data_IF_892506680944
#
_entry.id   IF_892506680944
#
_cell.length_a   1.000
_cell.length_b   1.000
_cell.length_c   1.000
_cell.angle_alpha   90.00
_cell.angle_beta   90.00
_cell.angle_gamma   90.00
#
_symmetry.space_group_name_H-M   'P 1'
#
loop_
_entity.id
_entity.type
_entity.pdbx_description
1 polymer ?
#
# COMPACT_ATOMS: atom_id res chain seq x y z
N UNK A 1 1.60 8.87 14.35
CA UNK A 1 1.29 8.28 15.67
C UNK A 1 0.19 9.44 16.53
N UNK A 2 0.43 10.33 16.37
CA UNK A 2 -0.16 11.17 17.38
C UNK A 2 -1.85 11.06 17.59
N UNK A 3 -2.14 11.05 16.63
CA UNK A 3 -3.81 11.55 16.36
C UNK A 3 -4.73 10.43 16.76
N UNK A 4 -4.35 8.96 17.10
CA UNK A 4 -5.14 7.70 17.75
C UNK A 4 -5.47 7.86 18.77
N UNK A 5 -4.24 7.89 19.46
CA UNK A 5 -4.04 8.28 20.52
C UNK A 5 -4.71 9.46 21.52
N UNK A 6 -4.64 10.67 20.53
CA UNK A 6 -5.35 11.78 20.66
C UNK A 6 -6.87 11.87 20.87
N UNK A 7 -7.31 10.85 20.10
CA UNK A 7 -8.67 10.38 19.73
C UNK A 7 -9.38 9.62 20.68
N UNK A 8 -8.72 8.26 21.15
CA UNK A 8 -9.01 7.37 22.54
C UNK A 8 -8.99 8.49 23.61
N UNK A 9 -7.85 9.61 23.90
CA UNK A 9 -8.32 9.72 25.11
C UNK A 9 -9.84 10.81 24.83
N UNK A 10 -9.55 11.69 24.13
CA UNK A 10 -11.09 12.53 23.78
C UNK A 10 -11.97 11.73 24.15
N UNK A 11 -12.17 10.75 23.76
CA UNK A 11 -13.27 9.39 23.75
C UNK A 11 -14.06 9.24 25.15
N UNK A 12 -12.76 8.86 26.23
CA UNK A 12 -13.02 8.07 26.88
C UNK A 12 -13.15 9.45 28.29
N UNK A 13 -12.55 10.73 27.68
CA UNK A 13 -13.05 11.93 28.50
C UNK A 13 -14.44 12.09 28.46
N UNK A 14 -14.63 12.37 27.08
CA UNK A 14 -16.70 12.35 26.38
C UNK A 14 -17.38 11.28 27.53
N UNK A 15 -16.74 9.91 27.92
CA UNK A 15 -17.69 9.32 28.74
C UNK A 15 -17.69 9.28 30.24
N UNK A 16 -16.88 9.74 30.87
CA UNK A 16 -16.23 10.22 32.00
C UNK A 16 -17.73 11.69 32.65
N UNK A 17 -17.50 12.19 31.38
CA UNK A 17 -18.06 13.49 31.36
C UNK A 17 -19.67 13.18 31.34
N UNK A 18 -20.52 12.52 30.53
CA UNK A 18 -21.99 11.85 30.48
C UNK A 18 -22.09 11.22 32.43
N UNK A 19 -21.01 10.39 32.47
CA UNK A 19 -21.14 9.51 33.63
C UNK A 19 -21.65 10.55 34.98
N UNK A 20 -20.72 11.64 35.31
CA UNK A 20 -20.53 12.69 35.86
C UNK A 20 -22.47 13.54 35.81
N UNK A 21 -22.67 14.03 34.65
CA UNK A 21 -23.95 14.44 34.36
C UNK A 21 -25.01 13.27 34.81
N UNK A 22 -24.80 12.55 34.20
CA UNK A 22 -26.18 11.30 34.32
C UNK A 22 -26.31 11.39 36.31
N UNK A 23 -25.51 10.80 36.75
CA UNK A 23 -25.48 10.38 38.76
C UNK A 23 -24.90 11.70 39.32
N UNK A 24 -24.51 12.68 38.88
CA UNK A 24 -24.56 14.31 39.54
C UNK A 24 -24.02 13.87 41.00
N UNK A 25 -23.04 12.92 41.21
CA UNK A 25 -22.14 13.01 42.83
C UNK A 25 -21.80 14.40 42.81
N UNK A 26 -22.02 14.38 44.72
CA UNK A 26 -21.69 15.52 45.48
C UNK A 26 -20.05 15.91 45.59
N UNK A 27 -19.75 14.54 45.48
CA UNK A 27 -17.68 14.41 45.46
C UNK A 27 -17.57 14.12 44.08
N UNK A 28 -16.93 14.77 42.97
CA UNK A 28 -16.66 14.52 41.56
C UNK A 28 -15.28 14.29 41.52
N UNK A 29 -14.16 15.01 42.56
CA UNK A 29 -12.68 13.99 42.73
C UNK A 29 -12.77 12.79 42.68
N UNK A 30 -13.47 12.39 44.27
CA UNK A 30 -13.73 11.33 44.59
C UNK A 30 -14.00 9.96 43.48
N UNK A 31 -15.09 10.39 42.56
CA UNK A 31 -16.08 9.67 41.89
C UNK A 31 -14.95 9.40 40.53
N UNK A 32 -14.27 10.53 40.06
CA UNK A 32 -13.59 10.21 38.14
C UNK A 32 -12.34 9.59 39.33
N UNK A 33 -11.77 9.90 40.56
CA UNK A 33 -10.52 8.54 40.80
C UNK A 33 -11.19 7.04 40.79
N UNK A 34 -12.77 6.88 41.15
CA UNK A 34 -13.08 5.95 41.44
C UNK A 34 -13.40 5.18 39.79
N UNK A 35 -13.84 5.99 39.30
CA UNK A 35 -14.35 5.88 37.91
C UNK A 35 -12.95 5.23 37.21
N UNK A 36 -11.82 5.78 37.50
CA UNK A 36 -10.04 5.47 36.73
C UNK A 36 -9.82 4.17 37.06
N UNK A 37 -9.98 4.40 39.00
CA UNK A 37 -9.68 3.03 39.14
C UNK A 37 -10.51 1.32 38.66
N UNK A 38 -11.48 1.78 38.40
CA UNK A 38 -12.82 0.65 38.14
C UNK A 38 -12.18 0.36 36.82
N UNK A 39 -12.21 0.83 36.40
CA UNK A 39 -11.95 1.08 34.34
C UNK A 39 -10.42 0.03 34.40
N UNK A 40 -9.82 0.75 35.25
CA UNK A 40 -8.62 0.10 34.87
C UNK A 40 -8.09 -1.37 35.26
N UNK A 41 -9.27 -1.78 37.14
CA UNK A 41 -9.34 -3.10 37.49
C UNK A 41 -10.36 -3.73 35.73
N UNK A 42 -11.60 -3.57 35.27
CA UNK A 42 -11.74 -3.95 34.19
C UNK A 42 -11.00 -4.29 33.50
N UNK A 43 -10.05 -3.25 32.80
CA UNK A 43 -8.55 -3.84 32.12
C UNK A 43 -7.57 -4.84 32.57
N UNK A 44 -7.24 -4.39 33.51
CA UNK A 44 -6.91 -5.77 33.97
C UNK A 44 -7.58 -6.80 34.17
N UNK A 45 -8.30 -7.02 34.24
CA UNK A 45 -9.26 -8.30 34.36
C UNK A 45 -9.49 -8.97 33.19
N UNK A 46 -9.60 -7.99 31.99
CA UNK A 46 -9.16 -8.89 31.07
C UNK A 46 -7.92 -9.67 30.11
N UNK A 47 -7.22 -8.59 30.66
CA UNK A 47 -5.88 -9.25 30.36
C UNK A 47 -5.49 -10.19 31.64
N UNK A 48 -6.01 -10.36 32.50
CA UNK A 48 -6.12 -11.51 33.34
C UNK A 48 -6.26 -12.79 32.72
N UNK A 49 -7.87 -12.85 32.14
CA UNK A 49 -8.54 -14.02 31.05
C UNK A 49 -7.73 -14.23 30.17
N UNK A 50 -6.88 -13.38 30.10
CA UNK A 50 -5.98 -13.91 28.60
C UNK A 50 -4.42 -14.23 29.01
N UNK A 51 -4.58 -14.26 30.34
CA UNK A 51 -2.82 -15.17 31.00
C UNK A 51 -2.98 -16.96 30.83
N UNK A 52 -4.35 -17.15 30.54
CA UNK A 52 -4.14 -18.87 30.08
C UNK A 52 -3.58 -19.49 29.43
N UNK A 53 -4.13 -18.29 28.17
CA UNK A 53 -3.66 -18.18 26.19
C UNK A 53 -2.62 -17.57 26.14
N UNK A 54 -1.84 -16.68 27.28
CA UNK A 54 -0.57 -16.34 26.84
C UNK A 54 0.33 -17.24 27.37
N UNK A 55 0.38 -17.95 28.84
CA UNK A 55 0.75 -19.30 29.25
C UNK A 55 1.19 -20.39 28.67
N UNK A 56 -0.14 -20.32 27.52
CA UNK A 56 -0.26 -22.03 26.64
C UNK A 56 1.00 -21.59 25.39
N UNK A 57 0.93 -20.67 25.04
CA UNK A 57 2.34 -19.85 24.17
C UNK A 57 3.52 -19.51 24.40
N UNK A 58 3.98 -19.91 25.78
CA UNK A 58 5.30 -19.06 26.69
C UNK A 58 5.68 -17.78 26.89
N UNK A 59 4.60 -17.12 27.45
CA UNK A 59 4.51 -15.67 27.31
C UNK A 59 4.12 -15.53 28.91
N UNK A 60 4.55 -14.99 29.83
CA UNK A 60 3.85 -14.44 31.10
C UNK A 60 3.23 -13.22 31.08
N UNK A 61 2.62 -12.64 31.14
CA UNK A 61 1.97 -11.14 31.28
C UNK A 61 1.97 -10.91 32.16
N UNK A 62 2.03 -11.41 33.28
CA UNK A 62 2.33 -11.31 34.75
C UNK A 62 3.38 -12.17 35.97
N UNK A 63 4.63 -12.04 35.45
CA UNK A 63 5.78 -12.39 36.58
C UNK A 63 5.50 -12.20 37.97
N UNK A 64 5.70 -13.19 38.21
CA UNK A 64 5.85 -12.76 40.22
C UNK A 64 7.24 -11.94 40.38
N UNK A 65 6.93 -11.12 41.57
CA UNK A 65 7.66 -9.81 41.74
C UNK A 65 7.87 -11.08 43.12
N UNK A 66 9.14 -11.53 43.12
CA UNK A 66 9.90 -12.44 44.63
C UNK A 66 10.57 -11.59 45.41
N UNK A 67 11.27 -10.09 45.23
CA UNK A 67 11.72 -9.30 46.32
C UNK A 67 11.05 -8.49 46.83
N UNK A 68 10.22 -8.17 47.38
CA UNK A 68 9.70 -6.97 48.18
C UNK A 68 10.17 -6.92 49.29
N UNK A 69 11.16 -6.38 49.61
CA UNK A 69 11.94 -6.32 51.22
C UNK A 69 11.24 -4.79 51.70
N UNK A 70 10.60 -5.42 52.75
CA UNK A 70 9.73 -3.69 53.15
C UNK A 70 10.61 -3.98 54.54
N UNK A 71 11.64 -2.98 54.92
CA UNK A 71 11.77 -2.16 55.93
C UNK A 71 10.80 -1.49 56.59
N UNK A 72 11.10 -1.70 58.18
CA UNK A 72 10.13 -0.78 59.65
C UNK A 72 9.52 0.34 59.30
N UNK A 73 10.19 0.83 58.03
CA UNK A 73 10.00 2.48 58.53
C UNK A 73 9.29 2.66 57.14
N UNK A 74 8.79 2.05 56.19
CA UNK A 74 7.55 2.38 55.46
C UNK A 74 7.67 2.74 54.39
N UNK A 75 9.18 3.20 53.80
CA UNK A 75 9.84 3.61 52.59
C UNK A 75 10.89 2.96 51.78
N UNK A 76 9.91 2.46 50.72
CA UNK A 76 10.67 1.41 49.73
C UNK A 76 12.10 2.03 49.16
N UNK A 77 12.88 1.83 49.61
CA UNK A 77 13.76 1.97 48.74
C UNK A 77 14.42 1.53 47.21
N UNK A 78 13.90 2.72 46.55
CA UNK A 78 14.08 2.39 45.14
C UNK A 78 15.47 1.82 44.65
N UNK A 79 15.38 0.22 44.21
CA UNK A 79 16.21 -0.38 43.57
C UNK A 79 15.51 -1.12 42.52
N UNK A 80 15.96 -0.97 41.59
CA UNK A 80 15.12 -1.92 40.29
C UNK A 80 13.59 -1.06 39.74
N UNK A 81 13.96 -0.73 38.55
CA UNK A 81 12.32 0.14 38.12
C UNK A 81 11.50 -0.82 38.48
N UNK A 82 10.29 -0.73 38.77
CA UNK A 82 9.31 -1.14 38.79
C UNK A 82 9.34 -1.58 37.34
N UNK A 83 8.84 -2.67 36.82
CA UNK A 83 8.42 -3.30 35.43
C UNK A 83 7.39 -2.92 34.53
N UNK A 84 7.91 -1.15 34.41
CA UNK A 84 7.39 -0.91 33.35
C UNK A 84 7.31 -1.50 32.11
N UNK A 85 5.81 -1.92 31.92
CA UNK A 85 5.46 -2.67 30.90
C UNK A 85 6.38 -2.75 29.83
N UNK A 86 7.22 -3.73 29.62
CA UNK A 86 8.31 -4.24 28.72
C UNK A 86 7.64 -4.35 27.23
N UNK A 87 8.01 -3.54 26.28
CA UNK A 87 7.38 -3.41 25.07
C UNK A 87 8.04 -5.50 24.96
N UNK A 88 7.15 -5.98 24.00
CA UNK A 88 7.37 -7.06 23.47
C UNK A 88 8.07 -7.62 22.16
N UNK A 89 9.27 -6.17 22.04
CA UNK A 89 9.65 -6.45 20.67
C UNK A 89 11.08 -6.32 21.74
N UNK A 90 11.14 -6.18 22.63
CA UNK A 90 12.64 -5.99 23.11
C UNK A 90 14.22 -6.82 23.87
N UNK A 91 13.35 -8.28 23.78
CA UNK A 91 14.06 -9.34 24.07
C UNK A 91 14.56 -10.34 22.91
N UNK A 92 14.26 -10.11 21.72
CA UNK A 92 14.32 -11.05 20.58
C UNK A 92 14.59 -10.45 19.29
N UNK A 93 15.02 -9.25 19.16
CA UNK A 93 15.25 -8.40 17.91
C UNK A 93 16.92 -8.80 17.59
N UNK A 94 16.65 -9.48 16.47
CA UNK A 94 18.54 -9.91 16.26
C UNK A 94 19.17 -8.69 15.85
N UNK A 95 18.82 -7.14 15.58
CA UNK A 95 18.85 -6.61 14.92
C UNK A 95 19.56 -5.04 16.10
N UNK A 96 19.29 -5.75 17.33
CA UNK A 96 19.89 -4.54 18.75
C UNK A 96 21.35 -5.73 19.02
N UNK A 97 22.22 -4.98 18.32
CA UNK A 97 23.54 -5.02 19.24
C UNK A 97 23.48 -4.59 20.39
N UNK A 98 23.55 -5.10 21.31
CA UNK A 98 23.91 -4.79 22.55
C UNK A 98 24.86 -5.45 23.27
N UNK A 99 26.00 -4.15 22.79
CA UNK A 99 27.14 -4.14 23.23
C UNK A 99 27.91 -2.36 22.79
N UNK A 100 27.72 -1.33 23.98
CA UNK A 100 28.25 -0.11 23.82
C UNK A 100 27.49 0.97 23.67
N UNK A 101 26.54 0.93 25.44
CA UNK A 101 25.81 2.38 25.83
C UNK A 101 26.56 3.39 26.65
N UNK A 102 26.71 4.21 25.73
CA UNK A 102 27.95 5.30 26.22
C UNK A 102 27.72 6.27 27.72
N UNK A 103 26.23 5.77 27.60
CA UNK A 103 25.83 6.42 29.26
C UNK A 103 25.73 5.71 30.59
N UNK A 104 27.04 4.53 30.77
CA UNK A 104 27.99 4.59 32.20
C UNK A 104 28.57 5.15 32.23
N UNK A 105 28.39 6.67 32.40
CA UNK A 105 29.18 7.25 33.85
C UNK A 105 28.10 7.58 35.35
N UNK A 106 28.81 7.34 36.19
CA UNK A 106 28.59 7.78 37.73
C UNK A 106 28.98 8.99 37.98
N UNK A 107 28.22 10.30 37.89
CA UNK A 107 29.01 11.31 38.72
C UNK A 107 27.63 11.38 39.50
N UNK A 108 28.59 11.50 40.86
CA UNK A 108 27.95 12.02 42.18
C UNK A 108 28.10 13.54 42.41
N UNK A 109 26.69 14.26 43.28
CA UNK A 109 26.95 15.53 43.46
C UNK A 109 26.48 16.54 42.69
N UNK A 110 25.17 17.31 43.45
CA UNK A 110 25.42 18.32 44.18
C UNK A 110 24.85 19.72 42.65
N UNK A 111 23.41 19.78 42.51
CA UNK A 111 22.90 21.35 42.67
C UNK A 111 23.20 22.47 41.50
N UNK A 112 21.88 22.97 41.36
CA UNK A 112 22.04 24.63 40.63
C UNK A 112 21.22 24.45 39.21
N UNK A 113 19.86 24.67 39.55
CA UNK A 113 18.60 25.54 38.58
C UNK A 113 19.45 25.91 37.03
N UNK A 114 18.54 25.34 36.21
CA UNK A 114 17.93 26.29 35.10
C UNK A 114 18.00 26.28 33.52
N UNK A 115 17.11 26.59 32.90
CA UNK A 115 17.41 26.43 31.32
C UNK A 115 17.48 26.16 30.61
N UNK A 116 16.84 26.08 29.25
CA UNK A 116 16.79 25.27 28.29
C UNK A 116 17.24 25.92 26.98
N UNK A 117 17.99 26.75 26.63
CA UNK A 117 19.01 27.73 26.18
C UNK A 117 19.86 28.40 26.10
N UNK A 118 21.07 28.69 25.73
CA UNK A 118 22.51 29.41 25.27
C UNK A 118 23.24 29.06 26.76
N UNK A 119 24.84 29.04 26.16
CA UNK A 119 25.56 29.40 25.22
C UNK A 119 26.66 28.54 24.81
N UNK A 120 27.41 28.42 24.00
CA UNK A 120 28.41 29.68 23.18
C UNK A 120 29.02 28.51 22.23
N UNK A 121 28.48 29.51 20.88
CA UNK A 121 29.87 29.62 19.70
C UNK A 121 31.28 29.09 19.99
N UNK A 122 32.00 28.76 19.48
CA UNK A 122 33.38 28.76 19.47
C UNK A 122 33.92 28.19 18.04
N UNK A 123 34.49 29.09 17.08
CA UNK A 123 35.00 28.63 15.35
C UNK A 123 36.30 28.84 15.45
N UNK A 124 37.38 28.06 16.08
CA UNK A 124 38.62 28.34 16.00
C UNK A 124 39.25 27.07 17.12
N UNK A 125 39.75 25.57 16.15
CA UNK A 125 40.34 25.32 15.98
C UNK A 125 40.88 23.77 15.32
N UNK A 126 42.07 24.33 14.70
CA UNK A 126 41.88 23.25 12.86
C UNK A 126 42.69 21.77 14.01
N UNK A 127 41.63 20.80 13.04
CA UNK A 127 42.68 19.63 13.38
C UNK A 127 41.99 18.83 11.98
N UNK A 128 42.97 18.51 10.95
CA UNK A 128 42.65 17.78 9.66
C UNK A 128 41.22 16.87 9.03
N UNK A 129 40.25 17.24 8.98
CA UNK A 129 39.59 16.62 8.18
C UNK A 129 39.65 15.69 7.24
N UNK A 130 40.45 14.11 7.27
CA UNK A 130 40.54 13.19 5.94
C UNK A 130 38.98 12.80 5.63
N UNK A 131 38.87 12.97 4.44
CA UNK A 131 37.56 12.78 3.88
C UNK A 131 36.92 11.40 4.30
N UNK A 132 35.76 10.91 4.38
CA UNK A 132 35.36 9.31 4.80
C UNK A 132 35.04 8.68 3.18
N UNK A 133 35.95 8.21 3.09
CA UNK A 133 36.14 7.29 1.35
C UNK A 133 34.47 6.26 1.66
N UNK A 134 33.98 6.56 0.50
CA UNK A 134 33.03 5.23 0.49
C UNK A 134 33.38 4.18 0.05
N UNK A 135 33.06 3.13 0.75
CA UNK A 135 33.26 1.98 1.19
C UNK A 135 32.58 0.66 0.32
N UNK A 136 33.74 0.46 -1.09
CA UNK A 136 33.45 -0.48 -1.93
C UNK A 136 33.20 -1.66 -1.61
N UNK A 137 32.49 -3.00 -1.57
CA UNK A 137 31.94 -4.07 -1.16
C UNK A 137 33.39 -4.99 -1.56
N UNK A 138 34.17 -4.60 -2.56
CA UNK A 138 34.78 -5.76 -3.14
C UNK A 138 36.45 -5.50 -2.81
N UNK A 139 36.70 -4.94 -1.81
CA UNK A 139 38.15 -4.67 -1.57
C UNK A 139 39.07 -5.95 -1.20
N UNK A 140 40.25 -6.57 -2.00
CA UNK A 140 40.71 -8.33 -1.66
C UNK A 140 42.18 -7.85 -0.59
N UNK A 141 41.73 -6.85 0.03
CA UNK A 141 43.11 -6.23 0.98
C UNK A 141 42.86 -6.67 2.34
N UNK A 142 41.72 -7.90 2.93
CA UNK A 142 41.45 -8.21 4.31
C UNK A 142 42.11 -9.56 4.72
N UNK A 143 42.81 -9.69 5.76
CA UNK A 143 43.49 -10.92 6.13
C UNK A 143 41.74 -11.67 5.94
N UNK A 144 41.93 -12.70 5.81
CA UNK A 144 41.07 -13.99 5.66
C UNK A 144 40.39 -14.37 6.98
N UNK A 145 39.36 -14.05 7.22
CA UNK A 145 38.35 -14.90 8.05
C UNK A 145 39.05 -16.13 8.69
N UNK A 146 39.20 -16.31 9.34
CA UNK A 146 40.06 -17.58 10.51
C UNK A 146 38.53 -17.99 11.36
N UNK A 147 38.60 -19.57 10.98
CA UNK A 147 37.69 -20.19 11.10
C UNK A 147 37.30 -20.31 12.58
N UNK A 148 35.84 -20.36 12.76
CA UNK A 148 35.29 -20.82 13.68
C UNK A 148 35.84 -21.83 15.17
N UNK A 149 36.40 -21.06 16.27
CA UNK A 149 36.43 -21.48 17.45
C UNK A 149 34.98 -22.43 17.76
N UNK A 150 34.93 -23.59 17.53
CA UNK A 150 33.91 -24.49 18.01
C UNK A 150 34.32 -24.61 19.31
N UNK A 151 33.67 -23.80 20.08
CA UNK A 151 33.03 -24.55 21.73
C UNK A 151 32.82 -26.27 22.09
N UNK A 152 33.40 -26.73 22.70
CA UNK A 152 33.11 -28.41 22.99
C UNK A 152 32.34 -28.68 23.59
N UNK A 153 30.83 -27.98 23.92
CA UNK A 153 29.78 -28.48 24.64
C UNK A 153 28.24 -27.80 24.21
N UNK A 154 27.88 -27.64 23.30
CA UNK A 154 26.39 -27.46 23.26
C UNK A 154 25.66 -28.61 22.43
N UNK A 155 24.66 -29.30 22.90
CA UNK A 155 23.43 -30.46 22.23
C UNK A 155 23.59 -29.43 20.75
N UNK A 156 23.10 -29.79 19.35
CA UNK A 156 23.14 -29.67 18.17
C UNK A 156 21.19 -29.10 18.76
N UNK A 157 20.81 -27.75 18.47
CA UNK A 157 19.67 -27.45 19.05
C UNK A 157 18.30 -27.96 17.78
N UNK A 158 17.96 -29.36 18.59
CA UNK A 158 16.48 -29.90 17.35
C UNK A 158 15.53 -29.42 17.51
N UNK A 159 15.26 -27.76 17.47
CA UNK A 159 14.21 -27.32 17.64
C UNK A 159 13.70 -27.13 16.01
N UNK A 160 13.04 -27.98 15.15
CA UNK A 160 12.53 -27.04 14.05
C UNK A 160 12.01 -25.60 13.91
N UNK A 161 12.11 -25.10 12.95
CA UNK A 161 11.58 -23.40 12.77
C UNK A 161 10.26 -23.47 13.20
N UNK A 162 9.80 -23.13 14.57
CA UNK A 162 8.32 -22.52 15.14
C UNK A 162 7.75 -22.00 14.21
N UNK A 163 6.77 -22.81 13.58
CA UNK A 163 6.27 -21.41 12.32
C UNK A 163 4.99 -20.79 13.97
N UNK A 164 4.85 -19.22 13.44
CA UNK A 164 4.72 -18.38 14.74
C UNK A 164 3.05 -18.77 14.58
N UNK A 165 2.33 -18.94 15.45
CA UNK A 165 0.53 -19.18 15.47
C UNK A 165 0.06 -17.82 15.22
N UNK A 166 -0.91 -18.24 14.60
CA UNK A 166 -1.81 -17.09 13.67
C UNK A 166 -2.60 -15.72 14.40
N UNK A 167 -2.54 -16.47 16.10
CA UNK A 167 -3.02 -15.78 17.02
C UNK A 167 -2.17 -15.08 17.80
N UNK A 168 -0.28 -14.83 17.41
CA UNK A 168 0.44 -14.42 18.58
C UNK A 168 0.25 -12.96 18.91
N UNK A 169 -0.32 -12.33 17.56
CA UNK A 169 -0.52 -10.58 18.37
C UNK A 169 -1.74 -10.92 19.10
N UNK A 170 -2.45 -11.36 19.92
CA UNK A 170 -3.64 -11.11 20.77
C UNK A 170 -4.50 -9.88 19.60
N UNK A 171 -4.84 -10.21 18.84
CA UNK A 171 -5.59 -9.31 18.37
C UNK A 171 -5.18 -7.99 17.86
N UNK A 172 -3.99 -7.51 17.26
CA UNK A 172 -3.24 -6.17 17.26
C UNK A 172 -2.73 -6.90 15.96
N UNK A 173 -3.42 -5.44 15.36
CA UNK A 173 -2.49 -5.65 13.94
C UNK A 173 -1.11 -6.06 12.80
N UNK A 174 -1.11 -6.62 12.45
CA UNK A 174 0.19 -7.32 12.40
C UNK A 174 0.71 -6.37 10.49
N UNK A 175 1.79 -6.17 10.57
CA UNK A 175 2.53 -5.59 9.44
C UNK A 175 2.59 -6.76 8.47
N UNK A 176 2.26 -6.22 7.04
CA UNK A 176 1.89 -7.21 6.25
C UNK A 176 3.09 -6.62 4.74
N UNK A 177 4.33 -7.39 3.96
CA UNK A 177 4.90 -6.90 2.87
C UNK A 177 4.81 -7.93 2.17
N UNK A 178 5.55 -7.38 0.95
CA UNK A 178 5.46 -8.40 -0.48
C UNK A 178 6.81 -7.92 -0.68
N UNK A 179 7.45 -9.01 -1.71
CA UNK A 179 8.64 -8.68 -2.23
C UNK A 179 8.98 -7.78 -3.04
N UNK A 180 10.54 -6.88 -3.03
CA UNK A 180 10.65 -5.41 -4.07
C UNK A 180 11.12 -5.78 -4.77
N UNK A 181 9.92 -5.12 -6.34
CA UNK A 181 10.38 -5.50 -7.39
C UNK A 181 11.13 -3.85 -7.66
N UNK A 182 12.17 -4.64 -9.18
CA UNK A 182 12.59 -2.99 -9.52
C UNK A 182 12.30 -2.66 -11.16
N UNK A 183 11.37 -1.84 -11.05
CA UNK A 183 10.99 -1.77 -12.59
C UNK A 183 12.18 -1.28 -13.24
N UNK A 184 13.30 -0.76 -13.27
CA UNK A 184 14.81 -0.86 -14.07
C UNK A 184 14.86 -1.68 -14.81
N UNK A 185 14.91 -2.89 -13.99
CA UNK A 185 15.65 -3.98 -14.02
C UNK A 185 14.50 -4.64 -15.13
N UNK A 186 13.27 -4.89 -15.07
CA UNK A 186 12.46 -5.41 -15.89
C UNK A 186 12.41 -5.26 -17.48
N UNK A 187 13.07 -3.95 -18.15
CA UNK A 187 13.45 -3.83 -19.28
C UNK A 187 14.39 -4.60 -19.78
N UNK A 188 16.12 -4.85 -18.66
CA UNK A 188 16.82 -5.58 -18.72
C UNK A 188 16.43 -7.15 -18.69
N UNK A 189 15.80 -7.53 -17.42
CA UNK A 189 15.56 -8.91 -18.04
C UNK A 189 14.45 -9.45 -19.25
N UNK A 190 15.22 -10.67 -19.64
CA UNK A 190 14.33 -11.32 -20.67
C UNK A 190 13.39 -11.69 -20.43
N UNK A 191 12.61 -11.57 -19.39
CA UNK A 191 11.31 -12.27 -18.73
C UNK A 191 10.38 -11.87 -19.63
N UNK A 192 9.60 -13.04 -19.95
CA UNK A 192 8.09 -13.24 -20.89
C UNK A 192 7.06 -14.13 -20.13
N UNK A 193 5.95 -13.54 -19.68
CA UNK A 193 4.99 -14.22 -18.95
C UNK A 193 4.79 -15.52 -19.64
N UNK A 194 4.37 -16.66 -18.60
CA UNK A 194 4.18 -17.62 -19.05
C UNK A 194 2.92 -17.64 -20.16
N UNK A 195 2.99 -18.61 -21.31
CA UNK A 195 1.51 -18.44 -22.04
C UNK A 195 1.51 -19.67 -22.53
N UNK A 196 0.26 -20.26 -21.91
CA UNK A 196 -0.53 -21.54 -22.23
C UNK A 196 -1.53 -21.59 -23.44
N UNK A 197 -1.43 -22.40 -24.02
CA UNK A 197 -2.29 -22.91 -25.03
C UNK A 197 -3.92 -22.62 -24.87
N UNK A 198 -4.48 -22.05 -24.35
CA UNK A 198 -5.58 -21.70 -23.76
C UNK A 198 -6.91 -21.74 -25.52
N UNK A 199 -7.92 -22.81 -25.12
CA UNK A 199 -8.95 -22.71 -25.77
C UNK A 199 -9.68 -21.45 -26.12
N UNK A 200 -10.27 -20.80 -27.00
CA UNK A 200 -11.37 -19.07 -27.28
C UNK A 200 -12.22 -19.91 -25.77
N UNK A 201 -12.52 -20.49 -25.86
CA UNK A 201 -14.01 -21.19 -24.85
C UNK A 201 -13.71 -20.72 -23.63
N UNK A 202 -12.19 -21.35 -23.46
CA UNK A 202 -11.64 -21.28 -21.40
C UNK A 202 -11.44 -19.86 -21.50
N UNK A 203 -10.69 -19.52 -22.03
CA UNK A 203 -10.59 -17.91 -22.30
C UNK A 203 -11.45 -16.94 -22.05
N UNK A 204 -12.77 -17.42 -22.76
CA UNK A 204 -14.08 -16.50 -22.38
C UNK A 204 -13.95 -16.98 -21.02
N UNK A 205 -14.57 -17.94 -20.57
CA UNK A 205 -14.85 -18.64 -19.50
C UNK A 205 -13.95 -17.96 -18.03
N UNK A 206 -12.80 -18.07 -18.23
CA UNK A 206 -11.91 -17.74 -17.15
C UNK A 206 -11.90 -15.87 -17.06
N UNK A 207 -12.19 -15.32 -18.18
CA UNK A 207 -12.38 -13.74 -17.92
C UNK A 207 -14.31 -13.64 -17.92
N UNK A 208 -14.71 -14.31 -17.42
CA UNK A 208 -16.23 -14.26 -16.71
C UNK A 208 -15.81 -14.21 -15.41
N UNK A 209 -15.62 -15.20 -14.84
CA UNK A 209 -15.30 -15.55 -13.35
C UNK A 209 -14.06 -14.63 -13.10
N UNK A 210 -13.54 -14.31 -13.44
CA UNK A 210 -12.54 -13.12 -13.19
C UNK A 210 -13.06 -11.85 -13.26
N UNK A 211 -14.01 -11.26 -13.67
CA UNK A 211 -14.54 -10.40 -14.02
C UNK A 211 -15.01 -9.59 -12.43
N UNK A 212 -15.45 -10.54 -11.79
CA UNK A 212 -16.23 -9.84 -10.36
C UNK A 212 -14.82 -9.68 -9.68
N UNK A 213 -13.40 -10.40 -9.29
CA UNK A 213 -12.73 -10.46 -8.43
C UNK A 213 -12.42 -9.09 -8.73
N UNK A 214 -12.09 -7.70 -7.41
CA UNK A 214 -11.43 -7.07 -6.67
C UNK A 214 -10.26 -6.32 -7.97
N UNK A 215 -9.08 -7.78 -7.78
CA UNK A 215 -8.19 -7.66 -8.09
C UNK A 215 -8.02 -7.27 -9.75
N UNK A 216 -9.15 -8.04 -10.81
CA UNK A 216 -9.28 -8.27 -11.79
C UNK A 216 -10.17 -7.36 -12.45
N UNK A 217 -10.64 -6.37 -11.45
CA UNK A 217 -12.25 -5.70 -12.04
C UNK A 217 -10.86 -4.12 -12.39
N UNK A 218 -9.91 -3.91 -12.08
CA UNK A 218 -8.65 -2.61 -12.12
C UNK A 218 -7.86 -3.23 -13.34
N UNK A 219 -7.68 -4.15 -13.61
CA UNK A 219 -6.47 -4.68 -14.88
C UNK A 219 -7.19 -4.04 -16.10
N UNK A 220 -6.68 -3.21 -16.99
CA UNK A 220 -6.57 -3.17 -18.42
C UNK A 220 -6.89 -4.04 -19.10
N UNK A 221 -7.64 -4.06 -20.25
CA UNK A 221 -7.87 -5.17 -20.94
C UNK A 221 -6.90 -6.17 -21.59
N UNK A 222 -4.86 -5.31 -21.90
CA UNK A 222 -3.79 -6.06 -22.04
C UNK A 222 -3.45 -6.90 -21.21
N UNK A 223 -3.35 -6.11 -20.21
CA UNK A 223 -2.59 -6.84 -18.71
C UNK A 223 -3.64 -7.93 -18.31
N UNK A 224 -4.74 -7.96 -18.88
CA UNK A 224 -5.59 -8.88 -18.00
C UNK A 224 -5.85 -9.98 -18.86
N UNK A 225 -5.77 -9.78 -20.58
CA UNK A 225 -5.53 -10.92 -20.78
C UNK A 225 -3.89 -11.44 -20.68
N UNK A 226 -3.31 -11.28 -20.53
CA UNK A 226 -1.77 -11.44 -20.63
C UNK A 226 -1.62 -12.21 -19.25
N UNK A 227 -2.71 -11.86 -18.40
CA UNK A 227 -2.70 -12.66 -16.77
C UNK A 227 -3.56 -14.07 -17.17
N UNK A 228 -4.68 -14.30 -18.10
CA UNK A 228 -5.79 -15.40 -18.17
C UNK A 228 -4.68 -16.00 -18.81
N UNK A 229 -3.64 -15.84 -20.18
CA UNK A 229 -2.62 -16.54 -21.06
C UNK A 229 -1.89 -17.22 -19.57
N UNK A 230 -1.05 -16.52 -19.01
CA UNK A 230 -0.26 -16.90 -17.65
C UNK A 230 -0.80 -18.20 -16.70
N UNK A 231 -2.36 -18.44 -16.50
CA UNK A 231 -2.77 -19.46 -15.87
C UNK A 231 -2.62 -20.44 -16.18
N UNK A 232 -2.16 -21.34 -15.47
CA UNK A 232 -1.56 -22.48 -15.78
C UNK A 232 -2.97 -23.50 -14.19
N UNK A 233 -3.59 -24.68 -15.80
CA UNK A 233 -4.01 -25.46 -15.16
C UNK A 233 -3.13 -26.84 -13.63
N UNK A 234 -4.27 -26.94 -13.12
CA UNK A 234 -3.63 -28.17 -11.79
C UNK A 234 -5.13 -29.27 -11.59
N UNK A 235 -4.56 -30.78 -11.50
CA UNK A 235 -5.53 -31.00 -10.67
C UNK A 235 -5.12 -31.54 -9.83
N UNK A 236 -6.58 -31.47 -8.90
CA UNK A 236 -6.38 -32.49 -7.86
C UNK A 236 -6.96 -33.89 -7.42
N UNK A 237 -7.29 -34.69 -6.84
CA UNK A 237 -7.82 -35.80 -6.37
C UNK A 237 -8.51 -35.67 -5.34
N UNK A 238 -9.40 -35.97 -4.85
CA UNK A 238 -10.55 -35.88 -3.66
C UNK A 238 -9.71 -36.26 -2.53
N UNK A 239 -9.93 -35.46 -1.28
CA UNK A 239 -8.99 -35.46 -0.05
C UNK A 239 -8.10 -35.19 -0.03
N UNK A 240 -7.41 -34.51 -1.19
CA UNK A 240 -6.07 -33.80 -1.34
C UNK A 240 -6.59 -32.48 -0.52
N UNK A 241 -4.94 -32.16 0.05
CA UNK A 241 -5.16 -30.39 0.29
C UNK A 241 -4.66 -29.83 -0.54
N UNK A 242 -5.03 -28.85 -0.87
CA UNK A 242 -4.68 -28.08 -1.58
C UNK A 242 -3.77 -26.42 -1.20
N UNK A 243 -4.44 -25.78 -0.17
CA UNK A 243 -3.71 -24.87 0.40
C UNK A 243 -3.74 -25.26 1.81
N UNK A 244 -2.98 -25.01 3.10
CA UNK A 244 -2.94 -25.09 4.30
C UNK A 244 -2.74 -24.00 5.32
N UNK A 245 -3.18 -24.00 6.24
CA UNK A 245 -3.40 -22.67 7.00
C UNK A 245 -2.29 -22.92 7.59
N UNK A 246 -1.82 -21.58 7.74
CA UNK A 246 -0.78 -20.96 8.74
C UNK A 246 1.03 -21.27 7.31
N UNK A 247 0.46 -21.74 6.19
CA UNK A 247 1.86 -21.27 4.64
C UNK A 247 1.69 -20.42 4.40
N UNK A 248 2.72 -20.27 3.83
CA UNK A 248 2.77 -19.15 2.93
C UNK A 248 2.10 -19.06 1.96
N UNK A 249 1.34 -18.48 1.41
CA UNK A 249 0.23 -18.07 -0.30
C UNK A 249 1.19 -17.89 -1.49
N UNK A 250 1.50 -18.66 -1.93
CA UNK A 250 1.99 -18.68 -3.61
C UNK A 250 1.17 -18.67 -4.85
N UNK A 251 0.04 -18.78 -4.88
CA UNK A 251 -0.72 -19.39 -5.75
C UNK A 251 -2.25 -18.23 -5.51
N UNK A 252 -2.62 -18.16 -6.23
CA UNK A 252 -4.15 -17.70 -6.33
C UNK A 252 -4.79 -19.19 -7.48
N UNK A 253 -6.05 -19.12 -6.77
CA UNK A 253 -6.93 -20.57 -7.89
C UNK A 253 -8.43 -20.26 -8.00
N UNK A 254 -8.65 -20.63 -8.91
CA UNK A 254 -10.04 -20.41 -9.74
C UNK A 254 -10.35 -22.10 -9.88
N UNK A 255 -11.54 -22.30 -9.62
CA UNK A 255 -12.04 -23.73 -9.80
C UNK A 255 -12.80 -23.67 -10.81
N UNK A 256 -12.50 -25.15 -11.77
CA UNK A 256 -12.98 -25.21 -12.96
C UNK A 256 -13.80 -26.17 -13.07
N UNK A 257 -13.85 -27.15 -12.44
CA UNK A 257 -14.44 -28.45 -11.95
C UNK A 257 -14.13 -28.76 -10.98
N UNK A 258 -15.46 -28.98 -9.83
CA UNK A 258 -15.42 -29.48 -8.58
C UNK A 258 -15.83 -28.98 -7.31
N UNK A 259 -15.29 -29.37 -6.25
CA UNK A 259 -16.01 -29.09 -5.12
C UNK A 259 -14.80 -28.41 -4.24
N UNK A 260 -14.21 -27.73 -3.54
CA UNK A 260 -13.40 -27.44 -2.16
C UNK A 260 -14.04 -26.53 -1.26
N UNK A 261 -13.58 -27.53 0.01
CA UNK A 261 -14.21 -27.51 1.40
C UNK A 261 -12.81 -26.36 1.70
N UNK A 262 -13.33 -25.37 2.99
CA UNK A 262 -12.16 -24.65 3.69
C UNK A 262 -12.40 -24.70 5.22
N UNK A 263 -11.20 -25.13 5.76
CA UNK A 263 -11.36 -25.41 7.10
C UNK A 263 -10.46 -24.38 7.83
N UNK A 264 -11.28 -23.62 8.74
CA UNK A 264 -10.08 -22.98 9.83
C UNK A 264 -9.93 -23.70 11.18
N UNK A 265 -8.93 -23.59 11.77
CA UNK A 265 -8.29 -24.30 13.07
C UNK A 265 -9.51 -25.65 12.93
N UNK A 266 -9.24 -26.34 12.40
CA UNK A 266 -10.01 -28.28 11.84
C UNK A 266 -11.39 -27.54 11.52
N UNK A 267 -12.23 -26.79 12.00
CA UNK A 267 -13.89 -26.67 11.63
C UNK A 267 -14.16 -26.15 10.50
N UNK A 268 -14.95 -26.91 9.27
CA UNK A 268 -15.65 -26.59 7.74
C UNK A 268 -16.21 -25.29 8.31
N UNK A 269 -15.14 -24.28 8.01
CA UNK A 269 -16.16 -22.94 7.45
C UNK A 269 -17.08 -22.67 6.12
N UNK A 270 -16.73 -22.70 5.26
CA UNK A 270 -17.04 -22.58 3.64
C UNK A 270 -16.67 -24.12 2.81
N UNK A 271 -17.69 -23.77 1.20
CA UNK A 271 -17.28 -24.64 0.04
C UNK A 271 -17.59 -23.92 -1.48
N UNK A 272 -17.16 -24.18 -2.55
CA UNK A 272 -16.82 -23.72 -3.42
C UNK A 272 -17.04 -24.38 -4.31
N UNK A 273 -17.59 -23.83 -5.04
CA UNK A 273 -17.74 -24.82 -6.73
C UNK A 273 -17.19 -24.31 -7.64
N UNK A 274 -17.44 -24.56 -8.83
CA UNK A 274 -16.83 -24.14 -9.71
C UNK A 274 -17.53 -22.73 -10.70
N UNK A 275 -16.10 -21.93 -11.25
CA UNK A 275 -16.24 -20.10 -11.05
C UNK A 275 -15.69 -19.45 -10.29
N UNK A 276 -15.73 -19.97 -8.75
CA UNK A 276 -15.75 -19.49 -8.08
C UNK A 276 -13.82 -19.55 -7.72
N UNK A 277 -13.56 -18.38 -6.95
CA UNK A 277 -11.68 -18.64 -6.72
C UNK A 277 -11.24 -18.09 -5.19
N UNK A 278 -10.21 -18.71 -4.99
CA UNK A 278 -9.69 -18.61 -3.70
C UNK A 278 -8.36 -17.94 -3.63
N UNK A 279 -7.87 -17.69 -2.10
CA UNK A 279 -5.93 -17.34 -1.92
C UNK A 279 -6.01 -15.93 -2.97
N UNK A 280 -6.61 -14.81 -3.14
CA UNK A 280 -6.47 -13.98 -3.38
C UNK A 280 -5.32 -12.86 -3.21
N UNK A 281 -5.60 -12.96 -1.96
CA UNK A 281 -4.17 -11.98 -0.95
C UNK A 281 -3.19 -12.75 -1.13
N UNK A 282 -2.67 -14.11 -1.39
CA UNK A 282 -1.70 -14.49 -1.66
C UNK A 282 -1.07 -13.85 -3.44
N UNK A 283 -1.67 -12.90 -4.02
CA UNK A 283 -1.32 -12.03 -5.01
C UNK A 283 -0.42 -10.83 -4.42
N UNK A 284 -1.34 -10.39 -3.58
CA UNK A 284 -0.76 -8.95 -3.18
C UNK A 284 0.39 -8.80 -1.94
N UNK A 285 -0.07 -9.90 -1.44
CA UNK A 285 1.44 -9.87 -0.05
C UNK A 285 1.74 -10.97 0.66
N UNK A 286 3.12 -10.91 1.15
CA UNK A 286 2.71 -12.05 1.74
C UNK A 286 2.84 -12.37 3.21
N UNK A 287 1.45 -13.04 3.22
CA UNK A 287 0.83 -13.59 4.54
C UNK A 287 0.39 -15.08 4.31
N UNK A 288 0.25 -15.26 5.43
CA UNK A 288 0.03 -16.91 5.94
C UNK A 288 -1.67 -17.27 5.73
N UNK A 289 -1.68 -18.08 4.71
CA UNK A 289 -3.13 -18.76 4.47
C UNK A 289 -4.21 -18.65 5.75
N UNK A 290 -4.91 -18.39 5.58
CA UNK A 290 -6.22 -18.02 6.37
C UNK A 290 -7.00 -19.17 6.94
N UNK A 291 -6.54 -20.44 6.32
CA UNK A 291 -7.72 -21.37 5.93
C UNK A 291 -7.02 -22.45 5.28
N UNK A 292 -7.42 -23.54 5.66
CA UNK A 292 -6.93 -25.04 4.70
C UNK A 292 -7.70 -25.41 3.97
N UNK A 293 -7.70 -25.29 2.55
CA UNK A 293 -8.64 -25.58 1.30
C UNK A 293 -8.55 -27.29 0.47
N UNK A 294 -9.55 -28.21 1.13
CA UNK A 294 -9.36 -29.60 0.73
C UNK A 294 -10.36 -29.49 -0.39
N UNK A 295 -9.90 -30.59 -1.45
CA UNK A 295 -10.63 -30.71 -2.43
C UNK A 295 -11.78 -32.01 -1.98
N UNK A 296 -13.58 -31.06 -1.69
CA UNK A 296 -14.08 -32.44 -1.78
C UNK A 296 -14.90 -33.45 -2.87
N UNK A 297 -14.49 -32.88 -4.11
CA UNK A 297 -14.47 -34.01 -5.12
C UNK A 297 -12.66 -33.95 -5.57
N UNK A 298 -13.02 -34.68 -6.68
CA UNK A 298 -11.63 -34.35 -7.92
C UNK A 298 -11.81 -33.16 -8.26
N UNK A 299 -10.87 -32.16 -8.52
CA UNK A 299 -10.92 -30.50 -8.58
C UNK A 299 -9.79 -30.62 -9.77
N UNK A 300 -10.34 -29.63 -10.66
CA UNK A 300 -9.32 -28.98 -11.74
C UNK A 300 -9.47 -27.66 -11.62
N UNK A 301 -8.19 -27.18 -11.23
CA UNK A 301 -8.24 -25.41 -10.98
C UNK A 301 -7.23 -24.96 -11.89
N UNK A 302 -7.48 -23.69 -12.55
CA UNK A 302 -6.64 -22.38 -12.87
C UNK A 302 -5.80 -21.73 -11.85
N UNK A 303 -4.44 -21.81 -11.90
CA UNK A 303 -3.41 -21.33 -10.69
C UNK A 303 -2.55 -20.54 -11.09
N UNK A 304 -2.50 -18.78 -10.80
CA UNK A 304 -1.49 -17.96 -11.01
C UNK A 304 -1.00 -17.80 -9.93
N UNK A 305 0.82 -17.79 -10.29
CA UNK A 305 1.81 -17.30 -8.78
C UNK A 305 1.67 -15.69 -9.11
N UNK A 306 2.28 -15.14 -7.76
CA UNK A 306 2.31 -14.48 -6.91
C UNK A 306 3.33 -13.46 -7.77
N UNK A 307 4.60 -13.35 -8.07
CA UNK A 307 5.46 -13.10 -9.05
C UNK A 307 5.27 -13.25 -10.24
N UNK A 308 4.43 -13.60 -10.96
CA UNK A 308 4.08 -13.84 -12.39
C UNK A 308 2.95 -12.66 -12.19
N UNK A 309 2.07 -12.27 -11.14
CA UNK A 309 0.92 -12.16 -11.51
C UNK A 309 1.01 -9.90 -11.09
N UNK A 310 2.31 -9.82 -10.27
CA UNK A 310 2.83 -9.09 -10.00
C UNK A 310 3.73 -8.41 -10.61
N UNK A 311 5.03 -9.10 -11.37
CA UNK A 311 4.94 -8.52 -12.67
C UNK A 311 4.47 -8.21 -13.93
N UNK A 312 3.23 -9.05 -14.49
CA UNK A 312 2.68 -8.26 -15.46
C UNK A 312 2.05 -6.84 -15.13
N UNK A 313 1.68 -7.10 -13.71
CA UNK A 313 0.53 -5.67 -13.54
C UNK A 313 1.83 -4.39 -13.18
N UNK A 314 3.24 -4.90 -13.14
CA UNK A 314 3.98 -3.84 -12.76
C UNK A 314 4.86 -3.46 -13.93
N UNK A 315 5.05 -3.96 -15.10
CA UNK A 315 5.37 -4.11 -16.17
C UNK A 315 4.36 -2.97 -17.10
N UNK A 316 2.96 -3.88 -17.11
CA UNK A 316 1.74 -2.91 -17.46
C UNK A 316 1.68 -1.35 -17.65
N UNK A 317 2.31 -1.51 -15.89
CA UNK A 317 1.64 0.12 -15.51
C UNK A 317 2.83 0.22 -15.77
N UNK A 318 4.06 0.68 -15.75
CA UNK A 318 5.12 1.32 -15.89
C UNK A 318 5.61 1.67 -17.44
N UNK A 319 4.86 0.34 -18.34
CA UNK A 319 5.16 0.75 -20.07
C UNK A 319 3.89 1.53 -20.47
N UNK A 320 2.92 1.82 -20.14
CA UNK A 320 1.79 2.64 -19.89
C UNK A 320 2.35 4.10 -19.88
N UNK A 321 2.87 4.12 -18.77
CA UNK A 321 3.50 5.37 -18.11
C UNK A 321 4.82 5.95 -18.97
N UNK A 322 5.44 5.28 -19.17
CA UNK A 322 6.63 5.65 -20.23
C UNK A 322 6.41 6.11 -21.57
N UNK A 323 5.08 4.88 -22.27
CA UNK A 323 4.22 5.81 -23.93
C UNK A 323 3.97 6.99 -23.36
N UNK A 324 3.44 7.47 -22.19
CA UNK A 324 2.08 8.93 -21.64
C UNK A 324 3.77 9.63 -21.56
N UNK A 325 4.81 9.58 -20.73
CA UNK A 325 5.90 10.10 -20.98
C UNK A 325 6.00 11.30 -21.91
N UNK A 326 6.46 10.26 -22.95
CA UNK A 326 7.51 10.25 -24.12
C UNK A 326 6.51 11.25 -25.12
N UNK A 327 5.00 10.99 -24.97
CA UNK A 327 3.92 11.30 -25.68
C UNK A 327 3.79 12.96 -25.50
N UNK A 328 3.83 13.32 -24.26
CA UNK A 328 3.20 14.45 -23.35
C UNK A 328 4.63 15.21 -23.37
N UNK A 329 5.94 14.70 -23.71
CA UNK A 329 6.94 15.46 -24.12
C UNK A 329 6.87 16.40 -25.57
N UNK A 330 6.66 15.79 -26.48
CA UNK A 330 6.36 16.04 -27.74
C UNK A 330 5.15 17.12 -27.64
N UNK A 331 4.12 16.98 -26.88
CA UNK A 331 3.20 18.03 -26.58
C UNK A 331 3.59 19.66 -26.60
N UNK A 332 3.57 20.55 -27.15
CA UNK A 332 4.32 21.84 -27.07
C UNK A 332 3.47 22.83 -25.88
N UNK A 333 2.25 22.85 -25.75
CA UNK A 333 1.26 23.16 -24.55
C UNK A 333 1.85 22.60 -23.18
N UNK A 334 2.18 21.78 -22.95
CA UNK A 334 3.03 20.89 -21.62
C UNK A 334 4.49 20.91 -21.74
N UNK A 335 4.83 21.93 -22.81
CA UNK A 335 6.57 22.17 -22.12
C UNK A 335 7.14 22.88 -21.29
N UNK A 336 6.04 23.61 -20.59
CA UNK A 336 6.43 24.45 -19.57
C UNK A 336 6.25 23.56 -18.14
N UNK A 337 6.00 22.19 -18.69
CA UNK A 337 6.17 21.02 -17.45
C UNK A 337 7.33 20.53 -16.89
N UNK A 338 7.44 20.48 -15.55
CA UNK A 338 8.74 19.67 -15.19
C UNK A 338 8.52 18.41 -15.42
N UNK A 339 9.62 17.62 -15.10
CA UNK A 339 9.76 16.03 -15.70
C UNK A 339 8.36 15.32 -14.39
N UNK A 340 8.64 15.84 -13.31
CA UNK A 340 8.47 15.29 -12.26
C UNK A 340 6.66 15.35 -11.84
N UNK A 341 6.02 16.30 -13.00
CA UNK A 341 4.41 17.22 -13.44
C UNK A 341 3.65 16.57 -14.25
N UNK A 342 4.72 16.18 -15.19
CA UNK A 342 4.57 15.34 -16.25
C UNK A 342 4.37 13.71 -15.97
N UNK A 343 5.04 13.59 -14.90
CA UNK A 343 4.87 12.09 -14.61
C UNK A 343 3.58 11.79 -14.01
N UNK A 344 2.72 12.45 -12.77
CA UNK A 344 1.89 12.72 -11.92
C UNK A 344 0.92 12.73 -13.55
N UNK A 345 0.92 13.82 -14.69
CA UNK A 345 -0.12 14.17 -15.52
C UNK A 345 -0.14 12.54 -16.36
N UNK A 346 0.93 11.91 -16.14
CA UNK A 346 1.08 10.52 -17.18
C UNK A 346 0.16 9.18 -16.04
N UNK A 347 0.12 9.41 -15.01
CA UNK A 347 -0.41 8.43 -14.15
C UNK A 347 -1.86 8.68 -14.26
N UNK A 348 -2.51 9.83 -14.38
CA UNK A 348 -3.91 10.28 -14.49
C UNK A 348 -4.38 10.39 -15.74
N UNK A 349 -3.39 10.07 -16.42
CA UNK A 349 -4.57 9.79 -18.01
C UNK A 349 -5.05 8.66 -18.40
N UNK A 350 -5.72 8.15 -18.68
CA UNK A 350 -7.22 7.43 -19.25
C UNK A 350 -6.98 7.39 -20.74
N UNK A 351 -7.05 6.08 -21.29
CA UNK A 351 -7.35 5.98 -23.25
C UNK A 351 -8.21 5.45 -22.98
N UNK A 352 -8.34 6.13 -23.96
CA UNK A 352 -10.13 5.97 -24.91
C UNK A 352 -10.15 6.39 -26.13
N UNK A 353 -11.18 4.87 -26.70
CA UNK A 353 -10.70 4.69 -28.33
C UNK A 353 -11.70 4.91 -28.97
N UNK A 354 -11.91 5.74 -30.62
CA UNK A 354 -13.56 6.09 -31.22
C UNK A 354 -13.10 5.37 -32.24
N UNK A 355 -14.07 4.92 -32.81
CA UNK A 355 -14.24 4.72 -34.51
C UNK A 355 -14.50 5.96 -35.45
N UNK A 356 -14.53 5.66 -36.76
CA UNK A 356 -14.80 6.84 -37.57
C UNK A 356 -16.23 7.08 -37.09
N UNK A 357 -16.54 8.32 -37.49
CA UNK A 357 -17.72 9.07 -37.45
C UNK A 357 -18.09 9.04 -35.68
N UNK A 358 -17.30 8.66 -34.78
CA UNK A 358 -17.89 8.89 -33.07
C UNK A 358 -17.53 10.24 -33.06
N UNK A 359 -18.67 10.84 -32.36
CA UNK A 359 -18.65 12.20 -31.80
C UNK A 359 -17.87 11.72 -30.55
N UNK A 360 -16.82 12.50 -29.99
CA UNK A 360 -16.04 12.21 -28.85
C UNK A 360 -16.64 13.51 -28.18
N UNK A 361 -16.63 14.73 -28.29
CA UNK A 361 -17.72 15.22 -27.55
C UNK A 361 -18.86 16.28 -28.55
N UNK A 362 -19.93 16.32 -28.12
CA UNK A 362 -21.00 16.84 -28.77
C UNK A 362 -21.42 18.69 -28.32
N UNK A 363 -21.53 19.54 -29.20
CA UNK A 363 -21.87 20.62 -28.89
C UNK A 363 -22.90 21.17 -28.26
N UNK A 364 -23.74 22.03 -26.73
CA UNK A 364 -24.21 21.97 -25.89
C UNK A 364 -23.98 21.25 -24.50
N UNK A 365 -23.44 20.11 -24.87
CA UNK A 365 -23.23 19.30 -23.94
C UNK A 365 -22.14 19.61 -22.51
N UNK A 366 -22.40 19.65 -21.38
CA UNK A 366 -21.25 19.69 -19.96
C UNK A 366 -20.15 19.09 -20.29
N UNK A 367 -18.68 19.97 -20.32
CA UNK A 367 -17.88 19.48 -20.65
C UNK A 367 -17.12 18.90 -19.28
N UNK A 368 -16.45 17.93 -19.00
CA UNK A 368 -15.86 17.23 -17.36
C UNK A 368 -14.59 16.75 -17.40
N UNK A 369 -13.99 16.84 -19.00
CA UNK A 369 -13.23 16.12 -19.48
C UNK A 369 -12.15 17.02 -20.26
N UNK A 370 -10.72 16.89 -20.48
CA UNK A 370 -9.81 17.19 -21.22
C UNK A 370 -9.38 16.19 -22.06
N UNK A 371 -8.81 16.88 -23.20
CA UNK A 371 -8.71 15.18 -24.36
C UNK A 371 -7.26 15.88 -25.03
N UNK A 372 -6.01 14.65 -25.06
CA UNK A 372 -5.22 14.90 -25.72
C UNK A 372 -5.30 13.90 -26.95
N UNK A 373 -4.67 14.30 -27.66
CA UNK A 373 -5.37 13.29 -29.27
C UNK A 373 -4.25 12.38 -29.30
N UNK A 374 -3.78 11.28 -29.55
CA UNK A 374 -2.68 10.37 -29.37
C UNK A 374 -2.06 10.01 -30.78
N UNK A 375 -3.27 9.71 -31.57
CA UNK A 375 -3.44 8.87 -33.00
C UNK A 375 -4.90 9.36 -33.38
N UNK A 376 -4.84 9.52 -34.64
CA UNK A 376 -5.57 9.57 -35.63
C UNK A 376 -5.78 10.80 -36.15
N UNK A 377 -7.03 11.31 -36.75
CA UNK A 377 -7.53 12.74 -37.22
C UNK A 377 -9.07 13.02 -36.76
N UNK A 378 -9.26 14.01 -36.02
CA UNK A 378 -10.63 14.83 -35.65
C UNK A 378 -10.86 15.91 -36.50
N UNK A 379 -12.44 16.27 -36.63
CA UNK A 379 -12.86 17.13 -37.74
C UNK A 379 -13.65 18.15 -36.53
N UNK A 380 -13.28 19.27 -35.97
CA UNK A 380 -14.12 20.05 -34.90
C UNK A 380 -15.19 20.83 -36.21
N UNK A 381 -16.24 21.02 -35.45
CA UNK A 381 -17.27 21.96 -36.39
C UNK A 381 -18.27 22.27 -35.43
N UNK A 382 -19.14 23.04 -35.75
CA UNK A 382 -20.13 23.94 -34.95
C UNK A 382 -21.34 24.45 -35.96
N UNK A 383 -22.90 24.62 -35.68
CA UNK A 383 -23.57 24.73 -36.27
C UNK A 383 -23.92 26.18 -37.22
N UNK A 384 -22.72 27.30 -36.25
CA UNK A 384 -22.90 28.65 -36.71
C UNK A 384 -21.85 28.75 -37.81
N UNK A 385 -20.46 27.97 -37.52
CA UNK A 385 -19.48 28.66 -38.52
C UNK A 385 -19.00 27.38 -39.48
N UNK A 386 -19.76 26.02 -39.47
CA UNK A 386 -19.18 24.87 -39.96
C UNK A 386 -18.22 24.20 -39.48
N UNK A 387 -17.49 24.27 -40.33
CA UNK A 387 -15.62 23.33 -40.01
C UNK A 387 -15.09 24.15 -39.45
N UNK A 388 -14.56 24.23 -38.25
CA UNK A 388 -13.44 25.25 -37.60
C UNK A 388 -12.14 24.79 -37.97
N UNK A 389 -11.43 23.76 -37.50
CA UNK A 389 -10.48 23.18 -37.35
C UNK A 389 -10.28 21.48 -37.47
N UNK A 390 -9.01 20.84 -38.03
CA UNK A 390 -9.06 19.69 -37.99
C UNK A 390 -7.73 19.65 -36.80
N UNK A 391 -7.77 18.37 -36.44
CA UNK A 391 -7.18 18.08 -34.95
C UNK A 391 -6.44 16.97 -35.37
N UNK A 392 -4.57 16.55 -35.02
CA UNK A 392 -3.90 15.50 -35.33
C UNK A 392 -3.68 15.26 -34.19
N UNK A 393 -2.52 14.25 -34.31
CA UNK A 393 -1.29 13.82 -33.38
C UNK A 393 -0.77 14.64 -32.60
N UNK A 394 -0.79 15.06 -30.98
CA UNK A 394 -0.24 15.93 -30.25
C UNK A 394 -1.07 17.13 -29.93
N UNK A 395 -2.57 17.36 -31.32
CA UNK A 395 -3.48 18.61 -30.37
C UNK A 395 -3.96 18.19 -29.29
N UNK A 396 -4.83 19.04 -29.00
CA UNK A 396 -6.12 18.82 -27.77
C UNK A 396 -7.50 19.71 -27.82
N UNK A 397 -8.06 19.22 -27.62
CA UNK A 397 -9.67 19.80 -26.97
C UNK A 397 -10.15 19.64 -25.78
N UNK A 398 -11.58 20.42 -25.16
CA UNK A 398 -11.92 20.57 -24.45
C UNK A 398 -11.71 21.23 -23.06
N UNK A 399 -10.93 21.92 -23.23
CA UNK A 399 -10.30 22.97 -22.39
C UNK A 399 -11.12 24.30 -21.91
N UNK A 400 -11.60 24.76 -22.89
CA UNK A 400 -12.66 25.81 -22.46
C UNK A 400 -13.76 25.85 -22.29
N UNK A 401 -14.32 24.19 -21.96
CA UNK A 401 -15.52 24.06 -21.15
C UNK A 401 -14.87 23.67 -19.31
N UNK A 402 -13.73 23.59 -19.65
CA UNK A 402 -13.21 23.45 -17.81
C UNK A 402 -12.30 24.51 -17.65
N UNK A 403 -12.09 25.68 -18.40
CA UNK A 403 -11.45 26.72 -17.65
C UNK A 403 -12.57 27.69 -17.85
N UNK A 404 -13.87 27.87 -18.18
CA UNK A 404 -14.80 28.66 -18.14
C UNK A 404 -16.44 28.50 -17.37
N UNK A 405 -16.09 27.23 -17.07
CA UNK A 405 -17.16 26.19 -16.97
C UNK A 405 -18.67 26.27 -17.94
N UNK A 406 -18.01 26.80 -18.92
CA UNK A 406 -19.46 26.61 -20.47
C UNK A 406 -19.62 25.09 -20.86
N UNK A 407 -20.65 24.89 -21.46
CA UNK A 407 -20.89 23.96 -22.22
C UNK A 407 -19.61 23.77 -23.42
N UNK A 408 -19.53 22.31 -24.17
CA UNK A 408 -18.96 22.45 -25.18
C UNK A 408 -19.20 23.20 -26.23
N UNK A 409 -18.59 23.97 -26.96
CA UNK A 409 -18.58 25.27 -28.26
C UNK A 409 -18.95 24.85 -29.60
N UNK A 410 -18.22 23.11 -29.64
CA UNK A 410 -18.42 22.95 -31.11
C UNK A 410 -18.20 21.37 -30.33
N UNK A 411 -18.86 20.37 -31.96
CA UNK A 411 -18.79 19.09 -32.01
C UNK A 411 -17.06 18.44 -32.07
N UNK A 412 -16.91 17.72 -31.90
CA UNK A 412 -15.63 16.92 -32.47
C UNK A 412 -15.48 15.09 -32.46
N UNK A 413 -15.72 15.28 -33.84
CA UNK A 413 -15.58 14.07 -34.52
C UNK A 413 -14.98 12.95 -35.43
N UNK A 414 -14.55 11.36 -34.95
CA UNK A 414 -13.55 11.57 -35.54
C UNK A 414 -13.91 10.68 -36.97
N UNK A 415 -12.64 11.35 -37.68
CA UNK A 415 -12.62 10.74 -38.74
C UNK A 415 -11.86 9.49 -39.58
N UNK A 416 -11.18 9.16 -38.49
CA UNK A 416 -11.05 7.42 -38.50
C UNK A 416 -10.56 7.29 -37.00
N UNK A 417 -10.09 5.97 -36.97
CA UNK A 417 -10.15 5.47 -36.13
C UNK A 417 -8.76 6.11 -35.05
N UNK A 418 -9.75 6.88 -33.68
CA UNK A 418 -8.62 7.64 -32.71
C UNK A 418 -8.44 7.36 -31.43
N UNK A 419 -7.41 7.76 -31.09
CA UNK A 419 -7.27 7.02 -29.67
C UNK A 419 -6.66 8.24 -29.09
N UNK A 420 -7.20 8.66 -27.80
CA UNK A 420 -7.42 9.99 -27.10
C UNK A 420 -7.00 9.24 -25.49
N UNK A 421 -5.97 10.15 -24.97
CA UNK A 421 -5.60 10.49 -23.53
C UNK A 421 -6.40 11.53 -23.12
N UNK A 422 -7.50 11.06 -21.82
CA UNK A 422 -8.30 11.81 -21.01
C UNK A 422 -8.19 12.24 -19.57
N UNK A 423 -8.24 13.53 -19.53
CA UNK A 423 -7.80 13.82 -18.29
C UNK A 423 -9.18 15.08 -17.49
N UNK A 424 -9.85 14.10 -16.95
CA UNK A 424 -10.95 14.93 -15.93
C UNK A 424 -10.77 15.79 -15.36
N UNK A 425 -11.63 16.93 -14.77
CA UNK A 425 -11.41 18.12 -14.36
C UNK A 425 -10.78 18.66 -13.21
N UNK A 426 -11.06 17.61 -12.04
CA UNK A 426 -10.08 17.28 -10.96
C UNK A 426 -8.88 16.94 -11.16
N UNK A 427 -8.40 16.67 -12.37
CA UNK A 427 -6.70 15.95 -12.46
C UNK A 427 -6.33 17.51 -13.14
N UNK A 428 -7.47 18.18 -14.31
CA UNK A 428 -6.97 19.10 -15.14
C UNK A 428 -6.18 20.53 -14.20
N UNK A 429 -7.40 20.92 -12.98
CA UNK A 429 -7.49 22.36 -12.05
C UNK A 429 -5.94 21.65 -11.41
N UNK A 430 -5.70 20.76 -10.74
CA UNK A 430 -4.49 20.07 -10.07
C UNK A 430 -3.15 19.72 -10.62
N UNK A 431 -3.09 19.36 -11.75
CA UNK A 431 -2.14 19.06 -12.37
C UNK A 431 -1.47 19.51 -13.11
N UNK A 432 -2.28 20.16 -14.17
CA UNK A 432 -1.60 21.07 -15.57
C UNK A 432 -1.33 22.41 -14.90
N UNK A 433 -1.41 22.60 -13.85
CA UNK A 433 -0.12 24.21 -13.21
C UNK A 433 0.00 25.28 -14.25
N UNK A 434 1.21 25.49 -14.52
CA UNK A 434 1.21 26.69 -15.38
C UNK A 434 0.97 26.25 -16.63
N UNK A 435 0.94 24.90 -17.06
CA UNK A 435 0.23 24.52 -18.61
C UNK A 435 -1.44 25.50 -18.97
N UNK A 436 -2.26 26.17 -17.73
CA UNK A 436 -3.19 26.44 -17.89
C UNK A 436 -2.97 27.59 -18.40
N UNK A 437 -1.62 28.55 -18.36
CA UNK A 437 -2.05 29.78 -18.42
C UNK A 437 -1.84 30.03 -20.12
N UNK A 438 -0.72 29.24 -20.46
CA UNK A 438 -0.62 29.01 -21.75
C UNK A 438 -2.52 28.36 -22.66
N UNK A 439 -2.50 27.77 -22.34
CA UNK A 439 -4.16 26.75 -22.71
C UNK A 439 -5.29 28.05 -22.51
N UNK A 440 -5.11 29.63 -21.69
CA UNK A 440 -5.98 30.45 -21.41
C UNK A 440 -5.54 31.50 -22.86
N UNK A 441 -4.21 31.17 -22.80
CA UNK A 441 -3.43 32.35 -24.12
C UNK A 441 -4.49 31.90 -25.20
N UNK A 442 -4.62 30.57 -25.77
CA UNK A 442 -4.62 29.91 -26.71
C UNK A 442 -6.19 29.66 -26.94
N UNK A 443 -6.78 30.43 -26.02
CA UNK A 443 -8.44 30.08 -26.17
C UNK A 443 -8.83 30.70 -27.68
N UNK A 444 -10.03 29.78 -28.36
CA UNK A 444 -10.17 30.52 -29.25
C UNK A 444 -11.41 31.34 -29.01
N UNK A 445 -12.00 31.50 -28.26
CA UNK A 445 -13.26 32.11 -27.63
C UNK A 445 -13.10 33.97 -27.72
N UNK A 446 -11.30 33.82 -26.92
CA UNK A 446 -11.11 34.66 -26.62
C UNK A 446 -11.21 36.29 -27.91
N UNK A 447 -11.09 36.12 -28.96
CA UNK A 447 -11.49 36.56 -30.50
C UNK A 447 -12.85 37.17 -30.51
N UNK A 448 -13.56 36.26 -29.75
CA UNK A 448 -15.11 36.72 -30.15
C UNK A 448 -15.64 37.70 -29.36
N UNK A 449 -14.91 38.10 -28.51
CA UNK A 449 -15.60 39.37 -27.49
C UNK A 449 -15.15 40.83 -28.41
N UNK A 450 -16.50 41.31 -28.91
CA UNK A 450 -16.54 42.46 -29.46
C UNK A 450 -16.82 43.89 -28.84
N UNK A 451 -15.95 43.67 -27.38
CA UNK A 451 -16.92 44.87 -26.71
C UNK A 451 -15.28 45.71 -25.72
N UNK A 452 -14.06 44.85 -26.29
CA UNK A 452 -12.71 45.42 -25.26
C UNK A 452 -12.00 46.13 -26.93
N UNK A 453 -12.81 46.94 -27.28
CA UNK A 453 -12.04 47.92 -28.36
C UNK A 453 -13.16 49.69 -28.82
N UNK A 454 -13.09 50.53 -27.46
CA UNK A 454 -13.31 51.80 -28.19
C UNK A 454 -12.69 52.19 -27.17
#
# INVERSE_FOLDING_TARGET
MSNSQQQFITDELSQLQREIISKNPQDILQFCANYFNTKLQAQRSELWSQQSRAQAAGINLFPSIDNININASGVSVRNDRQPSFKSPFGLNDPHSNHDDDPHTKNDTNSDAAGGIFKSNFDVNKQSSTVPLKEVDPDDPSKPQASAAIKSPNQPPSQFPPQKIPVAFNANRRTSVSAEALNPAKLKSESWKPPVNNLSTTEEETLAENLKNNFLFKQLDANSKKTVIAALQQKSFAKDTVIIKQGDEGDFFYIIETGTVDFYVNDAKVNSSSEGSSFGELALMYNSPRAATAIAATDVVCWALDRLTFRRILLEGTFNKRLMYEDFLKDIEVLKSLSDHARSKLADALSTEMYHKGDKIVTEGEQGENFYLIESGNCQVYNEKLGNIKKLSKGDYFGEVALLKDLPRQATVEALDNVIVATLGKSGFQRLLGPAVEVLKEQDPTKTQDPTAGN
#
